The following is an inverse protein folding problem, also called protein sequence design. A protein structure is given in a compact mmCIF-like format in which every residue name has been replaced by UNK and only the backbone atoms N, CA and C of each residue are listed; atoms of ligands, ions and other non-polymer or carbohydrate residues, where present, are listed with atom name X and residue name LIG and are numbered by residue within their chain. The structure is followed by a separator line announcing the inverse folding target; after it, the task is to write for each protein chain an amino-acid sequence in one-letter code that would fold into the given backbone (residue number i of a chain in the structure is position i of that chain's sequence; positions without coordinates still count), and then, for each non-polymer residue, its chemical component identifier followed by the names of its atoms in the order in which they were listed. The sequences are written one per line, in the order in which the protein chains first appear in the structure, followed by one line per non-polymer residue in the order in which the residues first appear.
data_IF_194454886407
#
_entry.id   IF_194454886407
#
_cell.length_a   1.000
_cell.length_b   1.000
_cell.length_c   1.000
_cell.angle_alpha   90.00
_cell.angle_beta   90.00
_cell.angle_gamma   90.00
#
_symmetry.space_group_name_H-M   'P 1'
#
loop_
_entity.id
_entity.type
_entity.pdbx_description
1 polymer ?
#
# COMPACT_ATOMS: atom_id res chain seq x y z
N UNK A 1 6.17 9.04 52.02
CA UNK A 1 7.11 9.09 51.24
C UNK A 1 6.33 9.22 49.82
N UNK A 2 5.83 10.34 49.06
CA UNK A 2 6.14 11.70 48.64
C UNK A 2 7.07 11.18 47.12
N UNK A 3 6.01 11.82 46.07
CA UNK A 3 6.60 12.84 45.69
C UNK A 3 7.26 11.96 43.92
N UNK A 4 7.54 12.11 42.58
CA UNK A 4 6.86 12.37 42.00
C UNK A 4 7.36 12.13 40.28
N UNK A 5 6.19 12.34 39.02
CA UNK A 5 6.33 11.72 37.98
C UNK A 5 7.46 11.94 37.04
N UNK A 6 8.25 12.04 36.17
CA UNK A 6 9.00 13.32 34.95
C UNK A 6 10.15 12.01 34.59
N UNK A 7 10.03 11.54 33.32
CA UNK A 7 11.62 11.01 32.28
C UNK A 7 11.08 9.82 31.97
N UNK A 8 9.99 9.26 31.08
CA UNK A 8 10.65 7.85 29.58
C UNK A 8 11.46 9.09 29.31
N UNK A 9 12.54 8.89 29.23
CA UNK A 9 13.53 9.31 27.72
C UNK A 9 13.02 8.20 26.53
N UNK A 10 13.35 9.01 25.55
CA UNK A 10 12.50 8.42 23.95
C UNK A 10 13.83 7.41 23.89
N UNK A 11 13.96 6.17 24.33
CA UNK A 11 14.45 5.41 23.18
C UNK A 11 14.46 4.81 22.08
N UNK A 12 15.29 5.30 21.60
CA UNK A 12 15.48 5.30 19.96
C UNK A 12 16.81 4.00 20.35
N UNK A 13 16.84 3.06 20.27
CA UNK A 13 17.31 1.99 20.14
C UNK A 13 18.21 2.10 18.98
N UNK A 14 19.74 1.98 18.88
CA UNK A 14 20.47 1.67 18.17
C UNK A 14 20.01 1.02 17.20
N UNK A 15 20.56 1.44 15.84
CA UNK A 15 21.07 -0.02 14.63
C UNK A 15 22.34 0.19 14.22
N UNK A 16 23.04 -1.04 14.62
CA UNK A 16 24.47 -0.92 14.10
C UNK A 16 25.07 -0.36 12.56
N UNK A 17 25.58 0.53 12.64
CA UNK A 17 26.71 1.58 11.45
C UNK A 17 27.19 -0.06 10.70
N UNK A 18 26.87 0.00 9.39
CA UNK A 18 27.88 -0.58 8.38
C UNK A 18 28.52 0.20 7.77
N UNK A 19 29.87 0.07 7.70
CA UNK A 19 30.83 0.79 7.31
C UNK A 19 31.48 0.47 6.03
N UNK A 20 30.52 1.28 5.07
CA UNK A 20 30.53 1.78 3.58
C UNK A 20 31.79 2.74 3.64
N UNK A 21 32.91 2.46 3.55
CA UNK A 21 33.62 3.59 2.69
C UNK A 21 33.07 4.49 1.85
N UNK A 22 32.92 5.86 2.09
CA UNK A 22 32.88 6.98 1.22
C UNK A 22 33.97 7.57 0.50
N UNK A 23 34.28 7.61 -0.77
CA UNK A 23 35.07 8.13 -0.98
C UNK A 23 35.51 9.61 -0.85
N UNK A 24 36.73 10.03 -0.10
CA UNK A 24 37.26 11.47 0.01
C UNK A 24 37.14 12.04 -1.13
N UNK A 25 36.58 13.20 -1.23
CA UNK A 25 36.83 14.66 -2.68
C UNK A 25 37.39 14.79 -1.51
N UNK A 26 38.56 15.58 -1.66
CA UNK A 26 39.84 16.71 -1.14
C UNK A 26 39.02 17.91 -2.28
N UNK A 27 38.38 18.90 -1.15
CA UNK A 27 38.91 20.68 -1.88
C UNK A 27 37.74 20.70 -2.84
N UNK A 28 36.95 21.57 -2.37
CA UNK A 28 36.34 22.83 -2.79
C UNK A 28 36.11 23.92 -2.23
N UNK A 29 36.30 24.81 -1.44
CA UNK A 29 36.24 25.52 -0.49
C UNK A 29 35.72 26.63 -1.83
N UNK A 30 34.03 26.63 -1.76
CA UNK A 30 33.40 27.53 -2.47
C UNK A 30 32.48 28.07 -1.52
N UNK A 31 32.90 29.42 -1.17
CA UNK A 31 31.46 30.09 -0.36
C UNK A 31 30.35 29.71 -0.58
N UNK A 32 30.09 29.59 1.12
CA UNK A 32 28.75 29.34 1.51
C UNK A 32 28.17 31.47 1.51
N UNK A 33 27.27 30.91 -0.28
CA UNK A 33 26.61 31.84 -0.12
C UNK A 33 25.05 31.94 0.52
N UNK A 34 24.86 32.04 0.93
CA UNK A 34 23.30 32.36 1.68
C UNK A 34 22.75 32.56 0.47
N UNK A 35 21.15 31.81 0.02
CA UNK A 35 20.87 32.61 -0.59
C UNK A 35 19.75 33.98 -0.70
N UNK A 36 21.08 34.83 -1.65
CA UNK A 36 20.59 36.00 -1.68
C UNK A 36 18.88 36.07 -2.01
N UNK A 37 18.50 37.31 -1.45
CA UNK A 37 16.69 37.05 -2.32
C UNK A 37 17.73 38.14 -3.25
N UNK A 38 17.54 37.44 -4.18
CA UNK A 38 17.91 38.09 -5.31
C UNK A 38 16.67 39.13 -6.14
N UNK A 39 17.06 40.60 -5.81
CA UNK A 39 15.41 41.59 -6.36
C UNK A 39 15.65 40.52 -7.83
N UNK A 40 14.00 40.87 -8.22
CA UNK A 40 14.02 40.31 -9.70
C UNK A 40 14.58 41.50 -10.74
N UNK A 41 15.69 40.92 -11.28
CA UNK A 41 16.14 41.79 -11.88
C UNK A 41 15.26 42.02 -13.72
N UNK A 42 15.05 43.48 -13.73
CA UNK A 42 13.43 43.90 -14.88
C UNK A 42 14.67 43.66 -16.05
N UNK A 43 15.13 42.35 -16.07
CA UNK A 43 16.09 41.76 -17.04
C UNK A 43 14.96 41.59 -18.23
N UNK A 44 14.85 41.81 -19.23
CA UNK A 44 13.75 41.57 -20.57
C UNK A 44 13.90 39.88 -20.81
N UNK A 45 13.53 38.97 -20.41
CA UNK A 45 13.71 37.77 -20.66
C UNK A 45 13.34 37.16 -22.46
N UNK A 46 14.53 36.54 -22.66
CA UNK A 46 14.74 36.37 -24.19
C UNK A 46 13.55 35.37 -24.10
N UNK A 47 12.78 35.32 -25.41
CA UNK A 47 11.65 34.60 -26.27
C UNK A 47 12.46 33.27 -26.30
N UNK A 48 12.08 32.68 -25.45
CA UNK A 48 12.57 31.10 -25.89
C UNK A 48 11.68 30.13 -27.24
N UNK A 49 11.82 29.82 -27.88
CA UNK A 49 11.65 28.88 -29.01
C UNK A 49 10.38 28.08 -28.58
N UNK A 50 9.37 27.78 -29.48
CA UNK A 50 7.92 27.59 -28.81
C UNK A 50 8.51 25.91 -29.71
N UNK A 51 8.67 24.66 -28.54
CA UNK A 51 8.87 23.44 -28.22
C UNK A 51 7.06 23.04 -28.57
N UNK A 52 7.21 22.07 -29.35
CA UNK A 52 6.20 21.13 -29.59
C UNK A 52 5.32 21.39 -28.32
N UNK A 53 3.75 21.43 -28.32
CA UNK A 53 2.98 21.44 -26.92
C UNK A 53 3.19 19.93 -26.31
N UNK A 54 3.11 18.69 -27.00
CA UNK A 54 3.11 17.41 -26.37
C UNK A 54 4.56 17.74 -25.82
N UNK A 55 5.56 17.40 -26.24
CA UNK A 55 6.85 17.82 -25.79
C UNK A 55 7.38 18.47 -24.45
N UNK A 56 6.32 19.74 -24.50
CA UNK A 56 6.25 20.57 -23.24
C UNK A 56 5.27 19.80 -21.84
N UNK A 57 3.83 19.21 -22.61
CA UNK A 57 3.30 18.39 -21.61
C UNK A 57 4.16 17.36 -21.12
N UNK A 58 4.98 16.75 -21.74
CA UNK A 58 5.33 15.02 -21.42
C UNK A 58 7.16 16.01 -20.79
N UNK A 59 7.86 16.85 -20.87
CA UNK A 59 9.02 17.59 -19.70
C UNK A 59 8.35 17.76 -18.43
N UNK A 60 7.14 18.41 -18.83
CA UNK A 60 6.51 19.12 -17.52
C UNK A 60 6.12 17.94 -16.67
N UNK A 61 5.17 16.62 -17.31
CA UNK A 61 5.19 15.70 -16.55
C UNK A 61 5.92 14.99 -15.48
N UNK A 62 6.78 15.24 -16.37
CA UNK A 62 8.41 14.19 -15.96
C UNK A 62 9.01 15.55 -15.20
N UNK A 63 9.47 16.28 -15.24
CA UNK A 63 10.35 17.33 -14.36
C UNK A 63 9.39 18.22 -13.00
N UNK A 64 8.18 18.33 -13.54
CA UNK A 64 7.77 19.10 -12.26
C UNK A 64 7.16 18.24 -11.01
N UNK A 65 7.71 18.65 -10.03
CA UNK A 65 7.54 18.54 -8.65
C UNK A 65 5.97 18.33 -8.40
N UNK A 66 5.28 16.85 -8.25
CA UNK A 66 3.84 16.74 -7.89
C UNK A 66 3.16 17.39 -6.92
N UNK A 67 4.28 17.84 -6.05
CA UNK A 67 4.01 18.07 -4.48
C UNK A 67 3.65 19.59 -4.12
N UNK A 68 2.85 20.34 -3.88
CA UNK A 68 3.10 21.65 -3.39
C UNK A 68 4.15 22.00 -2.30
N UNK A 69 4.15 22.70 -1.32
CA UNK A 69 5.34 22.94 -0.19
C UNK A 69 4.93 22.09 0.79
N UNK A 70 5.74 21.59 1.25
CA UNK A 70 5.08 20.63 2.71
C UNK A 70 4.29 21.69 3.44
N UNK A 71 2.95 21.19 4.00
CA UNK A 71 2.35 22.04 4.77
C UNK A 71 2.77 21.62 6.10
N UNK A 72 2.78 23.15 7.12
CA UNK A 72 3.33 23.73 7.97
C UNK A 72 2.02 23.73 9.45
N UNK A 73 2.23 22.05 10.09
CA UNK A 73 1.63 22.51 11.30
C UNK A 73 1.80 22.91 12.58
N UNK A 74 0.49 23.49 12.94
CA UNK A 74 0.90 23.96 14.56
C UNK A 74 1.11 22.91 15.26
N UNK A 75 1.74 22.98 16.46
CA UNK A 75 1.90 22.03 17.68
C UNK A 75 0.56 21.38 17.87
N UNK A 76 -0.83 21.86 18.53
CA UNK A 76 -1.59 21.33 18.93
C UNK A 76 -2.14 20.19 17.88
N UNK A 77 -1.94 20.80 16.46
CA UNK A 77 -2.42 20.01 15.53
C UNK A 77 -2.04 18.87 15.02
N UNK A 78 -0.10 19.08 15.19
CA UNK A 78 0.55 17.38 15.21
C UNK A 78 0.00 17.03 16.24
N UNK A 79 -0.54 17.24 17.48
CA UNK A 79 -0.71 15.76 18.34
C UNK A 79 -1.86 15.72 18.12
N UNK A 80 -2.70 15.93 17.65
CA UNK A 80 -4.22 15.56 17.17
C UNK A 80 -4.16 14.62 15.92
N UNK A 81 -2.90 14.89 15.07
CA UNK A 81 -3.11 14.36 13.98
C UNK A 81 -2.24 12.42 14.34
N UNK A 82 -1.13 12.73 15.04
CA UNK A 82 -0.07 11.91 15.32
C UNK A 82 -1.41 10.85 16.39
N UNK A 83 -2.14 11.27 17.30
CA UNK A 83 -3.02 9.99 18.01
C UNK A 83 -3.49 9.82 17.48
N UNK A 84 -4.74 10.58 16.23
CA UNK A 84 -5.58 9.66 15.41
C UNK A 84 -5.03 8.69 14.48
N UNK A 85 -3.91 9.07 13.65
CA UNK A 85 -3.04 7.98 13.10
C UNK A 85 -2.43 7.35 14.24
N UNK A 86 -1.83 7.29 15.57
CA UNK A 86 -1.51 5.70 16.47
C UNK A 86 -3.07 4.84 16.41
N UNK A 87 -4.52 5.71 16.79
CA UNK A 87 -5.24 4.97 16.98
C UNK A 87 -6.00 4.04 15.89
N UNK A 88 -5.79 4.76 14.30
CA UNK A 88 -5.85 3.86 13.36
C UNK A 88 -4.75 2.83 13.34
N UNK A 89 -3.86 2.73 13.70
CA UNK A 89 -2.91 1.90 13.51
C UNK A 89 -2.77 0.72 13.95
N UNK A 90 -3.41 1.13 15.44
CA UNK A 90 -3.93 0.24 16.59
C UNK A 90 -5.13 -0.30 16.07
N UNK A 91 -6.05 -0.06 14.99
CA UNK A 91 -7.49 -0.51 14.62
C UNK A 91 -7.00 -1.40 13.68
N UNK A 92 -5.89 -0.75 13.02
CA UNK A 92 -5.39 -1.80 11.33
C UNK A 92 -4.70 -3.16 11.81
N UNK A 93 -3.73 -3.24 12.94
CA UNK A 93 -3.55 -4.30 14.07
C UNK A 93 -4.44 -5.32 14.23
N UNK A 94 -5.35 -4.55 15.00
CA UNK A 94 -6.82 -5.14 15.49
C UNK A 94 -7.14 -6.11 14.91
N UNK A 95 -8.10 -5.34 13.45
CA UNK A 95 -8.19 -5.95 12.13
C UNK A 95 -7.75 -7.58 11.81
N UNK A 96 -6.09 -6.98 11.47
CA UNK A 96 -5.14 -7.97 10.56
C UNK A 96 -5.49 -9.40 11.63
N UNK A 97 -5.24 -9.35 13.08
CA UNK A 97 -5.30 -10.24 13.80
C UNK A 97 -6.35 -11.15 14.15
N UNK A 98 -7.50 -10.20 14.12
CA UNK A 98 -8.67 -10.81 13.97
C UNK A 98 -8.71 -11.96 12.70
N UNK A 99 -8.26 -11.41 11.41
CA UNK A 99 -8.65 -12.09 10.39
C UNK A 99 -7.57 -13.15 10.29
N UNK A 100 -6.64 -13.33 10.79
CA UNK A 100 -5.54 -14.09 11.07
C UNK A 100 -6.11 -15.28 11.86
N UNK A 101 -6.63 -15.06 13.23
CA UNK A 101 -7.32 -15.89 13.87
C UNK A 101 -8.51 -16.52 13.44
N UNK A 102 -8.85 -15.94 12.27
CA UNK A 102 -10.09 -16.57 11.69
C UNK A 102 -9.77 -17.32 10.41
N UNK A 103 -8.74 -17.05 9.70
CA UNK A 103 -8.28 -18.00 8.55
C UNK A 103 -7.56 -19.28 9.46
N UNK A 104 -6.68 -18.95 10.79
CA UNK A 104 -6.55 -20.44 11.14
C UNK A 104 -7.22 -21.42 11.90
N UNK A 105 -8.68 -20.65 12.67
CA UNK A 105 -10.10 -20.97 12.83
C UNK A 105 -9.94 -21.99 11.22
N UNK A 106 -10.44 -21.45 10.68
CA UNK A 106 -11.11 -22.44 9.37
C UNK A 106 -9.71 -23.38 8.57
N UNK A 107 -8.66 -22.86 8.21
CA UNK A 107 -7.70 -24.19 8.24
C UNK A 107 -7.38 -25.12 9.97
N UNK A 108 -7.59 -25.07 10.75
CA UNK A 108 -7.87 -25.84 11.71
C UNK A 108 -9.20 -26.96 11.61
N UNK A 109 -10.07 -26.13 10.97
CA UNK A 109 -11.76 -27.13 11.12
C UNK A 109 -11.08 -27.81 9.34
N UNK A 110 -10.39 -27.09 8.28
CA UNK A 110 -10.30 -28.07 7.47
C UNK A 110 -9.36 -29.62 7.46
N UNK A 111 -8.60 -28.85 8.04
CA UNK A 111 -7.16 -30.24 8.55
C UNK A 111 -7.78 -31.21 9.39
N UNK A 112 -8.68 -30.92 10.51
CA UNK A 112 -9.33 -32.27 11.10
C UNK A 112 -10.06 -32.78 10.20
N UNK A 113 -11.45 -32.22 9.54
CA UNK A 113 -12.12 -32.83 8.34
C UNK A 113 -11.38 -33.30 7.73
N UNK A 114 -10.10 -33.22 6.91
CA UNK A 114 -9.25 -33.81 5.98
C UNK A 114 -8.83 -35.22 6.74
N UNK A 115 -8.16 -34.78 8.07
CA UNK A 115 -7.42 -35.99 9.03
C UNK A 115 -8.57 -36.57 9.34
N UNK A 116 -10.09 -36.68 9.47
CA UNK A 116 -11.24 -37.83 9.53
C UNK A 116 -11.11 -38.59 8.39
N UNK A 117 -11.26 -37.74 7.29
CA UNK A 117 -11.73 -38.14 6.10
C UNK A 117 -10.53 -39.48 5.85
N UNK A 118 -9.15 -39.36 5.72
CA UNK A 118 -8.08 -40.26 5.93
C UNK A 118 -8.48 -41.44 6.61
N UNK A 119 -8.60 -41.50 7.60
CA UNK A 119 -9.08 -42.30 8.73
C UNK A 119 -10.08 -43.43 8.18
N UNK A 120 -10.93 -42.88 7.65
CA UNK A 120 -12.53 -43.14 7.21
C UNK A 120 -11.73 -43.72 5.94
N UNK A 121 -11.87 -42.90 4.38
CA UNK A 121 -11.41 -43.96 3.30
C UNK A 121 -10.17 -42.72 2.56
N UNK A 122 -9.21 -43.76 2.48
CA UNK A 122 -7.69 -43.13 1.51
C UNK A 122 -8.13 -42.76 0.24
N UNK A 123 -9.11 -43.92 -0.45
CA UNK A 123 -9.60 -43.00 -1.57
C UNK A 123 -10.21 -41.79 -2.10
N UNK A 124 -10.65 -41.17 -0.86
CA UNK A 124 -11.66 -39.82 -1.07
C UNK A 124 -10.40 -38.84 -0.75
N UNK A 125 -9.46 -39.24 0.13
CA UNK A 125 -8.68 -38.19 0.68
C UNK A 125 -7.69 -37.97 -0.46
N UNK A 126 -7.17 -38.82 -1.42
CA UNK A 126 -6.58 -38.44 -2.53
C UNK A 126 -7.26 -37.73 -3.41
N UNK A 127 -8.18 -37.78 -3.76
CA UNK A 127 -9.41 -37.37 -4.56
C UNK A 127 -9.21 -35.61 -4.27
N UNK A 128 -9.39 -35.91 -2.86
CA UNK A 128 -10.03 -33.80 -2.38
C UNK A 128 -8.84 -33.49 -2.23
N UNK A 129 -7.45 -33.98 -1.96
CA UNK A 129 -6.10 -33.23 -2.26
C UNK A 129 -5.44 -33.40 -3.33
N UNK A 130 -6.46 -33.67 -4.01
CA UNK A 130 -5.50 -32.90 -5.99
C UNK A 130 -5.77 -32.06 -6.70
N UNK A 131 -5.37 -31.64 -7.16
CA UNK A 131 -4.98 -30.06 -7.28
C UNK A 131 -5.08 -29.59 -8.56
N UNK A 132 -5.94 -30.46 -9.31
CA UNK A 132 -6.34 -31.03 -10.68
C UNK A 132 -7.92 -29.57 -10.71
N UNK A 133 -7.59 -28.39 -11.61
CA UNK A 133 -8.49 -27.33 -11.71
C UNK A 133 -8.38 -26.52 -10.89
N UNK A 134 -7.77 -26.36 -9.52
CA UNK A 134 -7.75 -25.16 -8.99
C UNK A 134 -7.29 -24.17 -9.19
N UNK A 135 -7.91 -22.51 -8.89
CA UNK A 135 -6.89 -21.46 -8.77
C UNK A 135 -7.66 -20.72 -9.54
N UNK A 136 -8.86 -20.69 -10.64
CA UNK A 136 -9.48 -19.75 -11.32
C UNK A 136 -11.32 -19.75 -10.60
N UNK A 137 -11.37 -18.59 -9.76
CA UNK A 137 -12.56 -17.98 -9.72
C UNK A 137 -13.57 -17.61 -10.90
N UNK A 138 -14.71 -17.99 -10.49
CA UNK A 138 -15.77 -17.89 -11.66
C UNK A 138 -15.94 -16.27 -12.14
N UNK A 139 -15.72 -15.96 -12.75
CA UNK A 139 -15.77 -14.84 -14.08
C UNK A 139 -17.37 -13.65 -13.19
N UNK A 140 -18.53 -14.39 -12.98
CA UNK A 140 -19.77 -13.80 -12.76
C UNK A 140 -19.79 -13.36 -11.12
N UNK A 141 -18.71 -13.69 -10.28
CA UNK A 141 -18.56 -13.75 -9.15
C UNK A 141 -17.91 -11.91 -8.95
N UNK A 142 -18.98 -11.20 -8.03
CA UNK A 142 -18.26 -9.99 -8.33
C UNK A 142 -17.99 -9.32 -7.29
N UNK A 143 -17.44 -8.08 -6.96
CA UNK A 143 -16.47 -7.61 -6.29
C UNK A 143 -17.85 -7.09 -5.14
N UNK A 144 -17.50 -6.27 -3.85
CA UNK A 144 -18.77 -5.75 -3.51
C UNK A 144 -18.40 -4.55 -3.55
N UNK A 145 -19.77 -3.64 -3.85
CA UNK A 145 -20.10 -1.98 -4.46
C UNK A 145 -20.99 -1.64 -3.30
N UNK A 146 -20.65 -0.22 -3.22
CA UNK A 146 -21.02 0.68 -1.80
C UNK A 146 -22.96 0.80 -2.61
N UNK A 147 -23.05 0.92 -3.29
CA UNK A 147 -25.10 0.50 -3.74
C UNK A 147 -25.23 -0.49 -4.29
N UNK A 148 -26.19 -1.46 -4.02
CA UNK A 148 -26.47 -2.46 -4.66
C UNK A 148 -27.15 -2.33 -6.03
N UNK A 149 -27.12 -3.16 -6.89
CA UNK A 149 -27.43 -2.72 -8.23
C UNK A 149 -28.91 -2.92 -8.72
N UNK A 150 -29.59 -1.92 -9.53
CA UNK A 150 -31.30 -1.88 -9.48
C UNK A 150 -31.58 -3.46 -9.27
N UNK A 151 -31.35 -4.07 -10.04
CA UNK A 151 -31.79 -5.47 -10.41
C UNK A 151 -31.38 -6.35 -9.00
N UNK A 152 -30.64 -5.83 -8.09
CA UNK A 152 -30.57 -6.69 -7.34
C UNK A 152 -29.81 -7.94 -8.04
N UNK A 153 -30.44 -9.53 -7.07
CA UNK A 153 -29.94 -11.02 -7.51
C UNK A 153 -30.33 -11.19 -8.66
N UNK A 154 -29.78 -12.33 -9.36
CA UNK A 154 -30.30 -12.31 -10.65
C UNK A 154 -31.48 -14.06 -10.63
N UNK A 155 -32.35 -14.03 -9.97
CA UNK A 155 -33.21 -15.27 -10.12
C UNK A 155 -33.37 -15.90 -11.66
N UNK A 156 -33.28 -15.63 -12.37
CA UNK A 156 -33.22 -16.17 -13.68
C UNK A 156 -32.26 -17.02 -14.21
N UNK A 157 -30.97 -16.27 -13.33
CA UNK A 157 -29.72 -17.42 -14.01
C UNK A 157 -29.80 -18.76 -14.87
N UNK A 158 -29.07 -18.37 -15.98
CA UNK A 158 -29.25 -19.86 -16.55
C UNK A 158 -27.94 -20.01 -17.71
N UNK A 159 -27.49 -21.52 -17.19
CA UNK A 159 -25.52 -21.74 -17.90
C UNK A 159 -25.77 -21.20 -18.81
N UNK A 160 -25.43 -20.28 -19.45
CA UNK A 160 -24.97 -20.25 -20.72
C UNK A 160 -24.77 -21.33 -21.68
N UNK A 161 -25.58 -21.91 -22.88
CA UNK A 161 -25.16 -22.72 -24.05
C UNK A 161 -23.63 -22.52 -24.67
N UNK A 162 -23.30 -22.61 -23.97
CA UNK A 162 -21.61 -22.86 -24.37
C UNK A 162 -21.39 -23.28 -26.07
N UNK A 163 -21.31 -22.10 -26.86
CA UNK A 163 -21.12 -22.89 -28.33
C UNK A 163 -20.05 -23.22 -28.41
N UNK A 164 -19.91 -24.69 -28.54
CA UNK A 164 -18.02 -25.18 -28.60
C UNK A 164 -17.83 -25.04 -29.89
N UNK A 165 -16.38 -24.10 -30.23
CA UNK A 165 -16.09 -23.65 -31.42
C UNK A 165 -15.41 -24.69 -31.84
N UNK A 166 -15.83 -25.36 -32.20
CA UNK A 166 -14.65 -26.73 -33.24
C UNK A 166 -13.76 -25.66 -33.71
N UNK A 167 -12.80 -26.43 -33.45
CA UNK A 167 -10.99 -25.65 -33.60
C UNK A 167 -11.13 -26.92 -34.89
N UNK A 168 -11.03 -25.74 -35.96
CA UNK A 168 -10.73 -26.67 -37.44
C UNK A 168 -9.22 -26.75 -37.29
#
# INVERSE_FOLDING_TARGET
MSISPFHRSILFSRLPSLTHARPSIHNAVQSLLLPTIQSRSYARKRKKELKDPKIQMIDYALAHPKGGRPFKWSYIRNLRHWTIQQAYLLFKHKQKAERERELERQYNKIHDAVEELKRCDERLYRIATDMKGVGTFPREMRIPTDTPPRGGFNEEWKRPKDKVVKRK
#
